data_IF_123141601856
#
_entry.id   IF_123141601856
#
_cell.length_a   1.000
_cell.length_b   1.000
_cell.length_c   1.000
_cell.angle_alpha   90.00
_cell.angle_beta   90.00
_cell.angle_gamma   90.00
#
_symmetry.space_group_name_H-M   'P 1'
#
loop_
_entity.id
_entity.type
_entity.pdbx_description
1 polymer ?
#
# COMPACT_ATOMS: atom_id res chain seq x y z
N UNK A 1 -49.79 -65.30 38.54
CA UNK A 1 -48.90 -64.56 39.03
C UNK A 1 -47.89 -64.74 38.45
N UNK A 2 -47.51 -66.32 37.99
CA UNK A 2 -46.33 -66.00 37.11
C UNK A 2 -46.30 -65.78 35.61
N UNK A 3 -47.27 -65.79 35.38
CA UNK A 3 -47.64 -65.15 34.10
C UNK A 3 -47.29 -63.81 33.72
N UNK A 4 -48.16 -63.22 34.83
CA UNK A 4 -47.80 -61.78 34.72
C UNK A 4 -46.39 -61.09 35.34
N UNK A 5 -45.65 -61.90 36.15
CA UNK A 5 -44.25 -61.53 36.22
C UNK A 5 -43.36 -61.75 34.92
N UNK A 6 -43.75 -63.30 34.05
CA UNK A 6 -43.10 -63.58 33.00
C UNK A 6 -42.93 -62.43 31.47
N UNK A 7 -44.82 -61.65 32.14
CA UNK A 7 -44.87 -60.94 30.58
C UNK A 7 -43.90 -59.43 31.17
N UNK A 8 -43.84 -58.99 31.89
CA UNK A 8 -43.34 -57.55 33.15
C UNK A 8 -41.74 -57.96 32.29
N UNK A 9 -41.45 -58.85 32.76
CA UNK A 9 -39.78 -59.66 32.65
C UNK A 9 -39.42 -59.02 31.09
N UNK A 10 -40.51 -59.55 30.28
CA UNK A 10 -40.33 -59.70 28.71
C UNK A 10 -40.83 -58.47 28.18
N UNK A 11 -41.30 -57.28 28.81
CA UNK A 11 -41.26 -55.86 28.35
C UNK A 11 -40.06 -55.09 28.52
N UNK A 12 -39.46 -55.48 30.07
CA UNK A 12 -38.50 -54.93 30.55
C UNK A 12 -37.11 -55.69 29.69
N UNK A 13 -36.81 -57.03 29.54
CA UNK A 13 -36.16 -57.33 28.17
C UNK A 13 -35.75 -56.49 27.04
N UNK A 14 -37.12 -56.26 26.37
CA UNK A 14 -37.15 -55.65 25.23
C UNK A 14 -37.43 -53.82 25.32
N UNK A 15 -37.52 -53.59 26.61
CA UNK A 15 -36.76 -51.94 26.32
C UNK A 15 -35.79 -51.64 26.95
N UNK A 16 -34.58 -52.66 27.62
CA UNK A 16 -33.54 -52.44 27.53
C UNK A 16 -32.74 -52.83 25.94
N UNK A 17 -33.27 -54.02 25.23
CA UNK A 17 -33.01 -54.06 23.73
C UNK A 17 -33.10 -52.70 23.25
N UNK A 18 -34.16 -51.77 23.56
CA UNK A 18 -34.55 -50.55 22.04
C UNK A 18 -33.46 -49.22 22.78
N UNK A 19 -33.37 -49.42 24.07
CA UNK A 19 -32.30 -48.55 24.82
C UNK A 19 -30.85 -48.93 24.61
N UNK A 20 -30.68 -49.96 24.47
CA UNK A 20 -29.38 -50.54 23.52
C UNK A 20 -28.81 -50.37 22.23
N UNK A 21 -30.02 -50.64 21.55
CA UNK A 21 -29.72 -49.79 19.94
C UNK A 21 -29.84 -48.67 19.94
N UNK A 22 -30.88 -47.98 20.66
CA UNK A 22 -30.58 -46.15 20.15
C UNK A 22 -29.09 -45.81 21.08
N UNK A 23 -28.58 -46.42 22.02
CA UNK A 23 -26.84 -45.90 22.58
C UNK A 23 -26.39 -45.93 21.58
N UNK A 24 -25.99 -47.65 21.16
CA UNK A 24 -25.00 -47.34 19.41
C UNK A 24 -25.66 -47.06 18.34
N UNK A 25 -26.69 -46.63 18.06
CA UNK A 25 -27.40 -45.49 17.00
C UNK A 25 -26.10 -44.11 17.53
N UNK A 26 -26.19 -43.50 19.02
CA UNK A 26 -25.93 -42.47 19.41
C UNK A 26 -24.08 -42.00 19.13
N UNK A 27 -23.35 -43.32 19.42
CA UNK A 27 -22.35 -43.96 19.17
C UNK A 27 -21.85 -43.74 18.09
N UNK A 28 -22.56 -44.08 16.96
CA UNK A 28 -21.94 -44.29 15.77
C UNK A 28 -22.24 -42.82 15.35
N UNK A 29 -23.24 -42.09 15.38
CA UNK A 29 -23.15 -40.51 15.21
C UNK A 29 -22.03 -39.81 15.36
N UNK A 30 -21.88 -40.35 16.66
CA UNK A 30 -20.73 -39.30 17.54
C UNK A 30 -19.54 -39.52 16.61
N UNK A 31 -19.07 -40.93 16.24
CA UNK A 31 -18.32 -41.30 15.62
C UNK A 31 -17.65 -40.65 14.00
N UNK A 32 -19.15 -40.70 13.51
CA UNK A 32 -19.07 -40.01 12.11
C UNK A 32 -19.15 -38.44 12.32
N UNK A 33 -19.50 -37.56 13.45
CA UNK A 33 -19.29 -36.18 13.60
C UNK A 33 -17.56 -36.28 14.11
N UNK A 34 -16.85 -36.85 14.85
CA UNK A 34 -15.84 -36.79 15.03
C UNK A 34 -14.62 -36.91 13.42
N UNK A 35 -15.44 -38.00 12.45
CA UNK A 35 -14.07 -38.51 11.34
C UNK A 35 -14.69 -37.04 10.61
N UNK A 36 -15.69 -36.04 10.45
CA UNK A 36 -15.86 -34.90 9.97
C UNK A 36 -14.87 -33.64 10.33
N UNK A 37 -15.21 -33.73 11.67
CA UNK A 37 -14.13 -32.63 12.49
C UNK A 37 -12.75 -32.76 12.04
N UNK A 38 -12.09 -34.11 12.36
CA UNK A 38 -10.89 -34.85 12.06
C UNK A 38 -10.26 -34.13 10.24
N UNK A 39 -11.34 -34.50 9.83
CA UNK A 39 -11.27 -34.43 7.99
C UNK A 39 -11.45 -32.44 8.22
N UNK A 40 -12.21 -31.76 8.40
CA UNK A 40 -12.13 -30.90 8.98
C UNK A 40 -10.44 -29.45 8.84
N UNK A 41 -10.53 -30.57 10.17
CA UNK A 41 -8.81 -30.19 10.78
C UNK A 41 -8.04 -30.49 9.75
N UNK A 42 -7.88 -31.34 8.68
CA UNK A 42 -6.55 -31.85 8.19
C UNK A 42 -6.77 -31.00 6.21
N UNK A 43 -7.91 -30.24 6.40
CA UNK A 43 -8.12 -29.02 5.05
C UNK A 43 -7.51 -27.86 5.57
N UNK A 44 -7.79 -27.68 6.95
CA UNK A 44 -7.14 -25.78 7.30
C UNK A 44 -5.76 -26.34 7.90
N UNK A 45 -5.20 -27.18 8.05
CA UNK A 45 -3.68 -27.18 8.20
C UNK A 45 -3.39 -27.66 6.95
N UNK A 46 -3.78 -28.14 5.84
CA UNK A 46 -3.22 -27.97 4.94
C UNK A 46 -3.22 -26.65 3.70
N UNK A 47 -4.44 -25.76 4.43
CA UNK A 47 -4.50 -24.76 3.67
C UNK A 47 -3.47 -23.26 4.36
N UNK A 48 -3.36 -24.11 5.61
CA UNK A 48 -2.31 -22.98 6.42
C UNK A 48 -0.65 -23.03 6.04
N UNK A 49 -0.68 -24.30 5.90
CA UNK A 49 1.14 -24.84 4.97
C UNK A 49 1.12 -24.26 3.57
N UNK A 50 -0.38 -24.03 2.34
CA UNK A 50 -0.49 -23.69 1.39
C UNK A 50 -0.08 -21.69 1.45
N UNK A 51 -0.35 -21.60 2.89
CA UNK A 51 -0.42 -20.11 3.28
C UNK A 51 1.11 -19.58 3.43
N UNK A 52 1.75 -20.09 4.41
CA UNK A 52 3.17 -20.01 4.89
C UNK A 52 3.63 -19.92 3.81
N UNK A 53 3.67 -21.26 2.34
CA UNK A 53 4.73 -21.14 1.51
C UNK A 53 4.40 -20.27 0.75
N UNK A 54 2.95 -19.49 0.72
CA UNK A 54 2.96 -18.71 -0.36
C UNK A 54 3.82 -17.20 0.05
N UNK A 55 3.98 -16.87 1.54
CA UNK A 55 4.39 -16.20 2.29
C UNK A 55 5.66 -16.30 2.52
N UNK A 56 6.13 -17.47 2.19
CA UNK A 56 7.87 -17.50 2.18
C UNK A 56 8.32 -16.78 0.50
N UNK A 57 7.70 -17.56 -0.46
CA UNK A 57 7.63 -16.93 -1.89
C UNK A 57 7.62 -15.35 -2.18
N UNK A 58 7.03 -14.80 -1.39
CA UNK A 58 6.79 -13.22 -1.41
C UNK A 58 7.87 -12.89 -0.69
N UNK A 59 8.29 -13.10 0.40
CA UNK A 59 9.88 -13.20 1.04
C UNK A 59 10.78 -12.82 -0.10
N UNK A 60 11.32 -14.18 -0.63
CA UNK A 60 11.90 -14.22 -1.37
C UNK A 60 12.25 -13.27 -2.78
N UNK A 61 10.98 -12.87 -3.02
CA UNK A 61 11.34 -12.11 -4.39
C UNK A 61 11.52 -10.61 -3.92
N UNK A 62 10.80 -10.15 -2.41
CA UNK A 62 11.40 -8.87 -1.50
C UNK A 62 13.05 -8.99 -1.58
N UNK A 63 13.04 -9.86 -1.47
CA UNK A 63 14.92 -9.61 -1.31
C UNK A 63 15.38 -9.62 -2.33
N UNK A 64 15.26 -10.89 -3.68
CA UNK A 64 15.95 -10.40 -4.71
C UNK A 64 15.45 -9.00 -5.11
N UNK A 65 14.40 -8.12 -4.95
CA UNK A 65 14.11 -7.06 -5.15
C UNK A 65 14.72 -5.61 -4.49
N UNK A 66 15.38 -6.18 -3.30
CA UNK A 66 16.51 -5.05 -2.29
C UNK A 66 17.85 -5.29 -2.98
N UNK A 67 17.78 -6.68 -3.42
CA UNK A 67 18.99 -6.43 -3.79
C UNK A 67 19.19 -5.99 -5.43
N UNK A 68 18.52 -6.03 -6.28
CA UNK A 68 18.09 -5.31 -7.49
C UNK A 68 18.23 -3.74 -7.41
N UNK A 69 17.44 -2.86 -6.02
CA UNK A 69 17.18 -1.83 -5.71
C UNK A 69 19.06 -1.53 -5.23
N UNK A 70 19.48 -2.31 -4.32
CA UNK A 70 20.84 -1.89 -4.48
C UNK A 70 22.28 -1.54 -5.59
N UNK A 71 21.71 -2.52 -6.34
CA UNK A 71 22.75 -2.44 -7.34
C UNK A 71 22.10 -1.63 -8.63
N UNK A 72 21.12 -1.18 -8.81
CA UNK A 72 20.39 0.70 -9.10
C UNK A 72 21.43 1.53 -8.23
N UNK A 73 21.41 1.34 -7.09
CA UNK A 73 21.92 2.76 -6.41
C UNK A 73 23.27 2.57 -6.66
N UNK A 74 24.17 1.15 -6.33
CA UNK A 74 25.78 1.89 -7.02
C UNK A 74 25.90 2.17 -8.10
N UNK A 75 25.18 1.73 -9.24
CA UNK A 75 25.33 1.77 -10.93
C UNK A 75 25.20 3.68 -10.73
N UNK A 76 24.30 4.12 -10.21
CA UNK A 76 23.67 5.78 -9.94
C UNK A 76 25.07 6.18 -9.33
N UNK A 77 25.78 5.96 -8.36
CA UNK A 77 27.07 6.45 -7.92
C UNK A 77 27.96 6.24 -8.61
N UNK A 78 28.09 5.21 -9.66
CA UNK A 78 29.16 5.43 -10.67
C UNK A 78 28.85 6.23 -11.82
N UNK A 79 27.95 6.47 -11.81
CA UNK A 79 27.17 7.53 -12.86
C UNK A 79 27.05 8.72 -12.74
N UNK A 80 27.20 8.92 -10.96
CA UNK A 80 27.47 10.74 -10.61
C UNK A 80 28.62 10.72 -10.84
N UNK A 81 29.77 9.90 -10.38
CA UNK A 81 31.38 10.30 -10.46
C UNK A 81 31.50 10.50 -12.19
N UNK A 82 31.18 9.29 -12.68
CA UNK A 82 31.43 9.95 -13.85
C UNK A 82 31.11 10.92 -14.41
N UNK A 83 29.91 11.60 -14.39
CA UNK A 83 29.69 13.11 -14.33
C UNK A 83 30.00 14.19 -14.23
N UNK A 84 30.87 13.67 -13.02
CA UNK A 84 31.54 15.28 -11.85
C UNK A 84 32.82 14.73 -12.75
N UNK A 85 33.72 13.47 -13.15
CA UNK A 85 34.95 13.66 -13.68
C UNK A 85 34.53 14.12 -15.10
N UNK A 86 33.44 14.15 -16.22
CA UNK A 86 33.43 14.70 -17.24
C UNK A 86 32.91 16.18 -16.97
N UNK A 87 32.81 16.87 -15.90
CA UNK A 87 32.43 18.45 -15.56
C UNK A 87 33.58 18.82 -15.49
N UNK A 88 34.93 17.95 -14.66
CA UNK A 88 36.43 18.59 -13.81
C UNK A 88 36.76 18.67 -15.32
N UNK A 89 37.12 17.41 -16.07
CA UNK A 89 38.13 17.51 -17.68
C UNK A 89 37.05 18.58 -18.52
N UNK A 90 36.05 18.45 -18.49
CA UNK A 90 35.30 20.39 -19.12
C UNK A 90 35.95 21.34 -18.48
N UNK A 91 36.11 21.15 -17.36
CA UNK A 91 36.18 22.72 -16.84
C UNK A 91 37.96 22.83 -17.24
N UNK A 92 38.97 21.88 -16.96
CA UNK A 92 40.08 21.82 -17.16
C UNK A 92 40.65 22.20 -18.70
N UNK A 93 39.52 21.28 -19.58
CA UNK A 93 39.74 22.10 -21.31
C UNK A 93 39.42 23.36 -20.86
N UNK A 94 38.34 24.08 -20.48
CA UNK A 94 37.88 25.46 -20.37
C UNK A 94 39.27 26.05 -20.27
N UNK A 95 39.88 26.26 -18.69
CA UNK A 95 41.19 26.89 -18.37
C UNK A 95 42.24 26.51 -18.97
N UNK A 96 42.55 25.21 -19.86
CA UNK A 96 43.60 24.98 -20.76
C UNK A 96 43.38 25.90 -22.41
N UNK A 97 41.92 26.04 -22.73
CA UNK A 97 41.76 27.07 -23.59
C UNK A 97 41.92 28.28 -23.30
N UNK A 98 41.54 29.14 -22.29
CA UNK A 98 41.92 30.43 -21.90
C UNK A 98 43.16 30.89 -21.51
N UNK A 99 44.68 29.37 -21.06
CA UNK A 99 45.48 29.55 -20.89
C UNK A 99 46.05 30.10 -22.38
N UNK A 100 45.84 29.11 -23.61
CA UNK A 100 46.10 29.31 -24.30
C UNK A 100 46.15 30.85 -25.03
N UNK A 101 44.71 31.02 -25.02
CA UNK A 101 44.30 32.35 -25.46
C UNK A 101 45.56 33.34 -24.92
N UNK A 102 46.43 33.39 -24.35
CA UNK A 102 47.28 34.22 -23.69
C UNK A 102 48.66 33.87 -25.19
N UNK A 103 48.93 32.81 -25.38
CA UNK A 103 49.96 32.85 -26.38
C UNK A 103 49.29 32.65 -27.98
N UNK A 104 48.47 32.27 -27.89
CA UNK A 104 47.38 32.43 -29.36
C UNK A 104 47.09 33.34 -29.97
N UNK A 105 47.07 34.94 -29.29
CA UNK A 105 46.75 36.26 -29.16
C UNK A 105 47.74 37.02 -31.09
N UNK A 106 48.21 36.07 -31.71
CA UNK A 106 48.78 36.39 -32.81
C UNK A 106 49.37 35.26 -33.82
N UNK A 107 48.43 34.22 -33.77
CA UNK A 107 48.46 33.22 -34.78
C UNK A 107 46.54 32.78 -35.18
N UNK A 108 45.82 33.67 -35.01
CA UNK A 108 44.70 33.30 -35.63
C UNK A 108 44.32 34.38 -36.78
N UNK A 109 44.94 34.73 -37.63
CA UNK A 109 44.40 35.79 -38.74
C UNK A 109 43.92 35.22 -40.23
N UNK A 110 43.95 33.75 -40.21
CA UNK A 110 44.73 33.01 -41.19
C UNK A 110 43.72 31.47 -41.49
N UNK A 111 43.09 30.60 -40.31
CA UNK A 111 43.07 29.65 -40.62
C UNK A 111 41.24 29.20 -39.94
N UNK A 112 40.84 28.62 -41.33
CA UNK A 112 39.50 28.55 -40.93
C UNK A 112 38.45 27.53 -39.87
N UNK A 113 37.18 28.42 -40.10
CA UNK A 113 36.67 27.26 -38.59
C UNK A 113 36.77 25.72 -39.31
N UNK A 114 37.40 25.71 -38.06
CA UNK A 114 36.88 23.77 -38.03
C UNK A 114 37.08 23.34 -36.77
N UNK A 115 37.78 23.97 -35.32
CA UNK A 115 38.42 23.44 -34.47
C UNK A 115 37.19 23.95 -33.22
N UNK A 116 36.77 25.03 -32.93
CA UNK A 116 36.32 25.17 -31.93
C UNK A 116 34.62 24.75 -32.39
N UNK A 117 34.17 24.59 -33.59
CA UNK A 117 33.06 23.87 -33.60
C UNK A 117 32.31 22.15 -33.42
N UNK A 118 33.70 21.86 -33.55
CA UNK A 118 33.79 20.23 -33.20
C UNK A 118 34.13 19.59 -31.94
N UNK A 119 34.54 20.45 -30.86
CA UNK A 119 34.51 20.12 -29.52
C UNK A 119 33.49 21.25 -28.78
N UNK A 120 32.70 21.62 -29.46
CA UNK A 120 31.22 21.99 -29.07
C UNK A 120 30.33 20.85 -28.67
N UNK A 121 30.62 20.40 -30.03
CA UNK A 121 29.46 19.66 -30.67
C UNK A 121 29.71 17.85 -29.97
N UNK A 122 31.09 17.37 -29.60
CA UNK A 122 31.74 16.62 -28.74
C UNK A 122 30.72 16.33 -27.44
N UNK A 123 30.76 17.58 -26.91
CA UNK A 123 30.54 18.37 -25.81
C UNK A 123 28.68 18.36 -25.45
N UNK A 124 28.23 18.99 -26.71
CA UNK A 124 26.92 18.56 -27.04
C UNK A 124 26.39 17.36 -27.22
N UNK A 125 27.01 16.32 -28.30
CA UNK A 125 26.42 14.99 -27.99
C UNK A 125 26.75 14.09 -27.00
N UNK A 126 28.07 14.06 -25.93
CA UNK A 126 28.12 13.83 -24.94
C UNK A 126 27.35 14.05 -24.10
N UNK A 127 26.71 15.42 -23.63
CA UNK A 127 25.86 15.71 -22.84
C UNK A 127 24.11 15.06 -23.15
N UNK A 128 23.92 15.05 -24.64
CA UNK A 128 22.74 14.52 -25.05
C UNK A 128 22.65 13.26 -24.65
N UNK A 129 23.85 12.56 -24.84
CA UNK A 129 23.77 10.62 -24.75
C UNK A 129 23.75 10.78 -23.29
N UNK A 130 24.02 11.23 -22.40
CA UNK A 130 24.10 11.29 -21.12
C UNK A 130 23.11 11.46 -20.24
N UNK A 131 22.09 12.28 -20.95
CA UNK A 131 20.51 12.68 -20.40
C UNK A 131 19.88 11.82 -20.79
N UNK A 132 19.89 11.39 -21.81
CA UNK A 132 19.20 9.86 -22.54
C UNK A 132 18.98 8.70 -21.84
N UNK A 133 20.19 8.62 -21.40
CA UNK A 133 20.58 7.24 -20.82
C UNK A 133 19.76 7.10 -19.90
N UNK A 134 20.09 8.04 -19.10
CA UNK A 134 19.62 7.98 -17.61
C UNK A 134 18.15 8.74 -18.11
N UNK A 135 17.09 9.21 -18.69
CA UNK A 135 16.09 9.65 -18.97
C UNK A 135 15.37 7.69 -19.13
N UNK A 136 16.20 7.30 -20.10
CA UNK A 136 15.76 5.74 -20.02
C UNK A 136 16.11 4.44 -19.09
N UNK A 137 17.18 5.10 -18.28
CA UNK A 137 16.98 3.96 -17.23
C UNK A 137 16.21 4.70 -15.74
N UNK A 138 15.63 5.49 -15.81
CA UNK A 138 14.55 5.85 -15.33
C UNK A 138 13.73 5.55 -15.40
N UNK A 139 13.06 5.78 -16.80
CA UNK A 139 12.00 4.75 -17.20
C UNK A 139 11.44 3.82 -17.24
N UNK A 140 13.00 2.95 -17.34
CA UNK A 140 12.94 1.69 -17.44
C UNK A 140 12.83 1.23 -15.60
N UNK A 141 13.30 1.65 -14.67
CA UNK A 141 12.58 1.69 -13.11
C UNK A 141 11.62 2.07 -12.85
N UNK A 142 10.86 2.84 -13.42
CA UNK A 142 9.95 3.18 -12.97
C UNK A 142 8.55 2.11 -13.73
N UNK A 143 8.93 1.37 -14.96
CA UNK A 143 8.51 0.15 -15.26
C UNK A 143 8.84 -0.86 -14.36
N UNK A 144 10.12 -1.30 -14.01
CA UNK A 144 10.04 -2.12 -13.34
C UNK A 144 9.48 -2.11 -12.08
N UNK A 145 8.99 -0.72 -11.06
CA UNK A 145 8.40 -0.31 -10.26
C UNK A 145 6.93 -0.67 -10.11
N UNK A 146 6.74 -0.36 -11.46
CA UNK A 146 4.76 -0.52 -12.12
C UNK A 146 4.75 -2.10 -11.95
N UNK A 147 5.65 -2.93 -12.31
CA UNK A 147 5.32 -4.60 -11.91
C UNK A 147 5.30 -4.80 -10.52
N UNK A 148 6.09 -4.58 -9.80
CA UNK A 148 6.19 -4.59 -8.10
C UNK A 148 4.58 -3.93 -7.75
N UNK A 149 3.90 -2.67 -8.33
CA UNK A 149 2.95 -2.26 -7.60
C UNK A 149 1.34 -2.83 -7.39
N UNK A 150 1.32 -4.14 -8.04
CA UNK A 150 0.47 -5.17 -8.30
C UNK A 150 0.37 -5.62 -6.81
N UNK A 151 1.51 -6.05 -5.90
CA UNK A 151 1.56 -6.84 -5.08
C UNK A 151 1.42 -6.54 -3.80
N UNK A 152 1.74 -4.73 -3.89
CA UNK A 152 1.43 -3.59 -2.24
C UNK A 152 0.79 -3.17 -1.89
N UNK A 153 -0.02 -3.56 -1.49
CA UNK A 153 -1.13 -2.66 -0.30
C UNK A 153 -0.68 -2.89 0.82
N UNK A 154 -0.26 -1.70 1.33
CA UNK A 154 -0.21 -1.38 2.61
C UNK A 154 1.14 -0.50 2.96
N UNK A 155 1.82 0.14 2.13
CA UNK A 155 2.77 1.72 2.27
C UNK A 155 1.82 2.72 2.41
N UNK A 156 1.86 4.18 2.96
CA UNK A 156 1.75 5.10 2.68
C UNK A 156 2.33 5.37 1.67
N UNK A 157 1.87 6.28 0.70
CA UNK A 157 2.16 6.90 -0.33
C UNK A 157 2.74 7.84 -0.15
N UNK A 158 3.75 8.29 -0.21
CA UNK A 158 4.50 9.94 0.16
C UNK A 158 4.39 10.69 -1.64
N UNK A 159 3.49 10.03 -2.52
CA UNK A 159 3.52 10.63 -3.57
C UNK A 159 3.15 11.26 -4.26
N UNK A 160 3.11 13.09 -4.01
CA UNK A 160 2.51 14.37 -4.50
C UNK A 160 1.33 14.37 -5.90
N UNK A 161 1.70 12.90 -6.41
CA UNK A 161 0.79 12.72 -7.81
C UNK A 161 -0.54 12.09 -7.29
N UNK A 162 -0.79 11.82 -6.55
CA UNK A 162 -2.01 10.93 -6.31
C UNK A 162 -3.20 11.64 -5.65
N UNK A 163 -4.43 12.00 -6.31
CA UNK A 163 -5.31 12.64 -6.08
C UNK A 163 -6.08 11.97 -4.48
N UNK A 164 -6.64 12.72 -3.65
CA UNK A 164 -7.03 12.19 -2.30
C UNK A 164 -8.34 11.37 -2.54
N UNK A 165 -8.85 11.47 -3.62
CA UNK A 165 -9.99 10.45 -3.94
C UNK A 165 -9.51 8.98 -4.49
N UNK A 166 -7.90 9.41 -4.85
CA UNK A 166 -7.45 7.71 -5.50
C UNK A 166 -6.58 7.10 -4.48
N UNK A 167 -6.41 7.77 -3.04
CA UNK A 167 -5.94 7.39 -1.87
C UNK A 167 -7.27 6.12 -1.29
N UNK A 168 -6.35 4.86 -1.30
CA UNK A 168 -6.85 3.78 -0.69
C UNK A 168 -7.36 3.74 0.24
N UNK A 169 -6.85 4.67 1.36
CA UNK A 169 -7.15 4.95 2.76
C UNK A 169 -8.25 6.28 2.72
N UNK A 170 -9.16 6.69 1.47
CA UNK A 170 -9.65 7.53 1.62
C UNK A 170 -11.14 6.83 1.16
N UNK A 171 -12.57 6.93 1.72
CA UNK A 171 -13.28 6.25 1.44
C UNK A 171 -14.82 6.96 0.77
N UNK A 172 -14.35 8.84 1.06
CA UNK A 172 -15.05 9.27 0.56
C UNK A 172 -16.29 9.96 1.55
N UNK A 173 -17.94 9.95 1.20
CA UNK A 173 -18.41 10.02 1.99
C UNK A 173 -19.29 9.01 2.76
N UNK A 174 -18.34 8.08 3.37
CA UNK A 174 -18.44 6.83 4.05
C UNK A 174 -19.16 7.30 5.51
N UNK A 175 -20.90 6.43 5.92
CA UNK A 175 -21.43 6.63 7.11
C UNK A 175 -20.57 5.97 8.22
N UNK A 176 -21.01 6.45 9.55
CA UNK A 176 -20.21 6.36 10.36
C UNK A 176 -20.74 4.98 11.20
N UNK A 177 -21.78 4.37 10.89
CA UNK A 177 -22.06 2.86 11.41
C UNK A 177 -21.40 1.85 10.32
N UNK A 178 -21.06 1.89 8.77
CA UNK A 178 -20.36 1.55 8.27
C UNK A 178 -18.81 1.68 8.27
N UNK A 179 -18.49 2.88 8.58
CA UNK A 179 -16.82 3.03 8.91
C UNK A 179 -16.75 2.22 10.48
N UNK A 180 -17.58 1.65 11.50
CA UNK A 180 -17.33 1.32 12.97
C UNK A 180 -17.08 -0.55 12.28
N UNK A 181 -17.82 -0.57 11.55
CA UNK A 181 -17.71 -2.02 11.10
C UNK A 181 -16.68 -2.38 10.19
N UNK A 182 -15.75 -1.58 9.64
CA UNK A 182 -14.66 -1.56 8.90
C UNK A 182 -13.28 -1.93 9.94
N UNK A 183 -13.48 -0.96 10.76
CA UNK A 183 -12.53 -1.06 11.80
C UNK A 183 -12.57 -2.13 13.35
N UNK A 184 -11.14 -3.22 12.54
CA UNK A 184 -11.77 -4.40 13.22
C UNK A 184 -10.40 -4.58 14.46
N UNK A 185 -9.26 -4.37 13.67
CA UNK A 185 -7.83 -4.00 14.48
C UNK A 185 -7.54 -3.23 15.36
N UNK A 186 -6.90 -3.14 16.48
CA UNK A 186 -6.28 -2.34 16.92
C UNK A 186 -5.18 -1.36 15.94
N UNK A 187 -5.49 0.33 15.86
CA UNK A 187 -4.65 0.96 14.98
C UNK A 187 -4.96 0.77 13.60
N UNK A 188 -6.41 -0.17 13.33
CA UNK A 188 -6.65 0.30 11.93
C UNK A 188 -7.28 1.67 11.79
N UNK A 189 -6.89 2.39 10.69
CA UNK A 189 -7.79 3.45 10.34
C UNK A 189 -8.33 4.08 8.75
N UNK A 190 -9.70 4.83 8.75
CA UNK A 190 -10.22 5.31 7.42
C UNK A 190 -10.12 6.72 7.66
N UNK A 191 -10.03 7.39 6.69
CA UNK A 191 -10.33 8.94 6.61
C UNK A 191 -11.69 8.80 5.43
N UNK A 192 -12.49 10.13 5.74
CA UNK A 192 -14.17 9.87 5.27
C UNK A 192 -13.97 11.46 5.43
N UNK A 193 -15.43 11.87 4.67
CA UNK A 193 -15.77 13.41 4.45
C UNK A 193 -17.21 12.96 4.85
N UNK A 194 -17.63 13.43 6.14
CA UNK A 194 -18.74 13.93 5.66
C UNK A 194 -19.81 15.00 5.13
N UNK A 195 -20.65 14.52 4.78
CA UNK A 195 -21.47 14.87 3.11
C UNK A 195 -22.92 15.93 4.28
N UNK A 196 -22.66 15.96 5.78
CA UNK A 196 -23.75 17.35 6.15
C UNK A 196 -23.16 18.63 5.49
N UNK A 197 -24.41 19.31 6.06
CA UNK A 197 -24.04 20.50 6.05
C UNK A 197 -22.61 21.33 6.31
N UNK A 198 -21.83 21.05 7.23
CA UNK A 198 -20.87 21.34 7.30
C UNK A 198 -19.60 20.56 6.56
N UNK A 199 -19.14 20.09 6.10
CA UNK A 199 -18.56 19.48 4.58
C UNK A 199 -16.69 19.17 5.10
N UNK A 200 -16.93 18.16 6.48
CA UNK A 200 -15.81 17.90 6.97
C UNK A 200 -15.09 16.68 6.97
N UNK A 201 -13.95 16.47 7.15
CA UNK A 201 -13.01 15.59 6.81
C UNK A 201 -13.05 14.96 8.27
N UNK A 202 -13.02 13.35 8.22
CA UNK A 202 -12.73 12.97 9.56
C UNK A 202 -11.97 11.68 9.82
N UNK A 203 -11.07 11.58 10.47
CA UNK A 203 -9.76 10.62 10.20
C UNK A 203 -10.90 9.51 11.70
N UNK A 204 -11.15 8.27 11.43
CA UNK A 204 -11.39 7.27 12.09
C UNK A 204 -10.90 6.35 12.61
N UNK A 205 -10.47 5.98 13.70
CA UNK A 205 -9.55 4.75 13.94
C UNK A 205 -9.80 4.22 15.09
N UNK A 206 -9.41 2.61 15.19
CA UNK A 206 -9.72 1.81 16.56
C UNK A 206 -8.22 2.04 17.30
N UNK A 207 -8.89 2.75 18.51
CA UNK A 207 -7.74 2.66 19.73
C UNK A 207 -8.03 2.11 20.72
N UNK A 208 -7.30 1.47 21.41
CA UNK A 208 -7.57 1.19 22.52
C UNK A 208 -9.01 0.19 22.98
N UNK A 209 -9.25 -0.51 22.03
CA UNK A 209 -10.53 -1.27 21.70
C UNK A 209 -11.95 -0.51 21.82
N UNK A 210 -11.40 0.77 21.32
CA UNK A 210 -12.82 1.53 21.11
C UNK A 210 -12.54 2.61 19.77
N UNK A 211 -13.48 2.13 18.72
CA UNK A 211 -13.47 3.33 17.87
C UNK A 211 -13.86 4.46 17.74
N UNK A 212 -12.95 5.57 17.31
CA UNK A 212 -12.65 7.20 17.78
C UNK A 212 -12.84 8.11 16.34
N UNK A 213 -13.56 9.11 16.42
CA UNK A 213 -13.48 9.79 15.15
C UNK A 213 -12.88 10.97 15.49
N UNK A 214 -12.09 11.39 14.30
CA UNK A 214 -11.14 12.85 15.11
C UNK A 214 -11.82 14.11 13.80
N UNK A 215 -12.29 15.02 13.86
CA UNK A 215 -12.77 15.85 13.34
C UNK A 215 -11.55 17.03 12.95
N UNK A 216 -10.99 16.54 11.54
CA UNK A 216 -9.92 17.47 11.27
C UNK A 216 -10.50 19.06 10.50
N UNK A 217 -10.28 19.89 10.78
CA UNK A 217 -10.64 21.47 10.65
C UNK A 217 -9.91 22.02 9.47
N UNK A 218 -11.08 22.10 8.48
CA UNK A 218 -9.37 23.13 7.25
C UNK A 218 -9.60 24.05 7.89
N UNK A 219 -8.42 24.91 8.41
CA UNK A 219 -8.19 26.28 8.50
C UNK A 219 -8.17 27.60 7.18
N UNK A 220 -7.78 26.84 6.22
CA UNK A 220 -7.80 28.20 4.65
C UNK A 220 -7.45 26.58 3.66
N UNK A 221 -7.49 27.21 2.25
CA UNK A 221 -7.67 26.74 1.55
C UNK A 221 -6.53 25.74 1.53
N UNK A 222 -5.41 25.57 2.11
CA UNK A 222 -3.78 25.27 1.89
C UNK A 222 -3.80 24.83 3.02
N UNK A 223 -4.38 24.41 4.29
CA UNK A 223 -3.85 23.98 5.68
C UNK A 223 -5.14 23.38 6.59
N UNK A 224 -4.67 22.16 6.84
CA UNK A 224 -5.44 21.01 7.27
C UNK A 224 -5.13 20.97 8.98
N UNK A 225 -5.79 20.89 9.93
CA UNK A 225 -5.48 20.77 11.89
C UNK A 225 -6.16 19.99 11.96
N UNK A 226 -4.98 19.30 12.77
CA UNK A 226 -5.45 17.86 14.12
C UNK A 226 -4.80 18.20 14.89
N UNK A 227 -5.24 18.31 16.39
CA UNK A 227 -4.68 18.88 17.57
C UNK A 227 -3.56 19.08 17.97
N UNK A 228 -3.19 20.88 17.34
CA UNK A 228 -1.77 20.95 17.74
C UNK A 228 -1.04 21.30 16.48
N UNK A 229 -1.24 20.38 15.32
CA UNK A 229 -0.07 20.34 14.61
C UNK A 229 -1.63 20.97 13.15
N UNK A 230 -0.25 21.76 12.09
CA UNK A 230 -1.27 22.16 11.26
C UNK A 230 -0.17 21.05 9.68
N UNK A 231 -1.14 20.81 8.58
CA UNK A 231 -0.16 20.33 7.82
C UNK A 231 -0.99 21.12 6.06
N UNK A 232 -0.16 20.59 5.27
CA UNK A 232 -1.02 21.56 3.68
C UNK A 232 -1.20 20.43 3.02
N UNK A 233 -1.58 18.99 3.78
CA UNK A 233 -2.62 18.26 2.63
C UNK A 233 -3.57 17.22 3.48
N UNK A 234 -4.27 16.26 3.55
CA UNK A 234 -4.59 15.38 4.48
C UNK A 234 -3.77 14.47 4.15
N UNK A 235 -2.91 14.04 3.19
CA UNK A 235 -1.91 13.17 3.12
C UNK A 235 -0.53 13.30 3.80
N UNK A 236 -0.21 14.34 4.00
CA UNK A 236 0.55 14.64 4.75
C UNK A 236 0.41 14.46 6.21
N UNK A 237 -0.84 14.90 6.84
CA UNK A 237 -1.03 14.53 8.05
C UNK A 237 -1.01 13.26 8.30
N UNK A 238 -2.05 12.42 7.37
CA UNK A 238 -1.55 10.57 7.43
C UNK A 238 -0.48 10.13 7.02
N UNK A 239 0.21 10.71 6.87
CA UNK A 239 1.97 10.46 6.20
C UNK A 239 2.66 10.27 7.91
N UNK A 240 2.77 11.74 7.93
CA UNK A 240 3.44 12.18 9.63
C UNK A 240 3.03 11.11 10.62
N UNK A 241 1.80 11.10 10.90
CA UNK A 241 1.35 10.06 11.92
C UNK A 241 1.79 8.69 11.76
N UNK A 242 1.58 7.99 10.31
CA UNK A 242 1.83 7.02 10.13
C UNK A 242 3.80 6.21 10.25
N UNK A 243 4.05 7.29 9.59
CA UNK A 243 5.41 7.30 9.88
C UNK A 243 6.41 7.50 11.15
N UNK A 244 5.94 8.77 12.02
CA UNK A 244 6.43 8.91 13.43
C UNK A 244 5.63 8.18 14.31
N UNK A 245 5.08 7.41 13.81
CA UNK A 245 3.99 6.89 14.99
C UNK A 245 3.56 7.46 16.31
N UNK A 246 3.30 8.78 15.89
CA UNK A 246 2.61 9.70 16.98
C UNK A 246 1.28 9.63 17.06
N UNK A 247 1.00 9.82 18.16
CA UNK A 247 -0.65 9.96 18.44
C UNK A 247 -1.67 11.11 17.31
N UNK A 248 -2.75 10.73 17.47
CA UNK A 248 -3.81 11.34 16.79
C UNK A 248 -3.88 12.82 17.64
N UNK A 249 -4.22 12.02 19.01
CA UNK A 249 -4.28 13.08 19.82
C UNK A 249 -4.03 12.55 21.20
N UNK A 250 -3.28 13.63 21.77
CA UNK A 250 -2.92 13.57 23.29
C UNK A 250 -3.28 12.98 24.05
N UNK A 251 -4.72 13.29 24.01
CA UNK A 251 -5.52 12.77 25.06
C UNK A 251 -6.23 11.54 25.27
N UNK A 252 -6.10 11.07 23.50
CA UNK A 252 -6.48 9.41 23.61
C UNK A 252 -5.25 8.43 23.45
N UNK A 253 -4.10 9.20 22.93
CA UNK A 253 -3.04 8.25 22.37
C UNK A 253 -3.24 7.07 21.78
N UNK A 254 -4.15 7.71 20.45
CA UNK A 254 -4.49 6.39 19.68
C UNK A 254 -3.61 6.68 18.26
N UNK A 255 -2.92 5.36 18.03
CA UNK A 255 -1.97 5.83 16.94
C UNK A 255 -2.94 5.10 15.50
N UNK A 256 -2.24 5.32 14.43
CA UNK A 256 -2.56 5.31 13.07
C UNK A 256 -1.18 4.27 12.54
N UNK A 257 -1.59 3.01 12.03
CA UNK A 257 -1.34 1.97 11.88
C UNK A 257 -1.57 1.21 10.53
N UNK A 258 -3.05 0.68 10.27
CA UNK A 258 -3.35 -0.86 9.19
C UNK A 258 -4.28 0.70 8.37
N UNK A 259 -4.03 0.95 7.12
CA UNK A 259 -4.76 1.90 6.35
C UNK A 259 -5.94 0.98 5.71
N UNK A 260 -7.61 0.94 6.14
CA UNK A 260 -8.35 0.32 5.88
C UNK A 260 -8.46 0.66 4.29
N UNK A 261 -8.32 -0.30 3.29
CA UNK A 261 -8.13 0.16 1.66
C UNK A 261 -10.23 0.04 0.91
N UNK A 262 -10.39 0.65 0.35
CA UNK A 262 -11.43 1.08 0.05
C UNK A 262 -11.67 -0.08 -1.16
N UNK A 263 -12.40 -1.14 -1.04
CA UNK A 263 -12.70 -2.20 -1.92
C UNK A 263 -13.40 -1.49 -3.14
N UNK A 264 -12.50 -1.37 -4.21
CA UNK A 264 -13.11 -1.23 -5.78
C UNK A 264 -14.18 -2.03 -6.51
N UNK A 265 -14.97 -2.28 -5.61
CA UNK A 265 -16.26 -2.93 -6.38
C UNK A 265 -16.48 -2.19 -7.72
N UNK A 266 -16.89 -3.03 -8.69
CA UNK A 266 -16.98 -2.74 -9.66
C UNK A 266 -18.81 -1.93 -10.01
N UNK A 267 -19.25 -1.68 -8.57
CA UNK A 267 -19.99 -0.54 -8.48
C UNK A 267 -19.74 0.54 -7.83
N UNK A 268 -18.57 1.14 -7.60
CA UNK A 268 -18.05 2.53 -6.90
C UNK A 268 -18.23 2.94 -8.55
N UNK A 269 -18.93 4.07 -8.43
CA UNK A 269 -19.40 4.83 -9.12
C UNK A 269 -18.94 6.36 -8.72
N UNK A 270 -18.15 7.08 -9.62
CA UNK A 270 -17.50 8.38 -9.54
C UNK A 270 -18.37 9.17 -9.58
N UNK A 271 -18.49 10.80 -8.86
CA UNK A 271 -19.79 11.05 -8.90
C UNK A 271 -19.35 12.05 -10.74
N UNK A 272 -18.12 11.78 -10.82
CA UNK A 272 -17.24 12.65 -11.96
C UNK A 272 -18.16 11.42 -13.57
N UNK A 273 -18.24 10.38 -12.93
CA UNK A 273 -18.67 9.47 -14.14
C UNK A 273 -20.06 9.42 -14.54
N UNK A 274 -21.32 9.66 -13.01
CA UNK A 274 -22.44 10.45 -13.31
C UNK A 274 -22.68 11.27 -14.32
N UNK A 275 -23.62 11.72 -15.51
CA UNK A 275 -24.66 13.03 -15.75
C UNK A 275 -25.68 12.61 -15.33
N UNK A 276 -26.44 14.02 -14.55
CA UNK A 276 -27.55 13.74 -13.98
C UNK A 276 -28.30 14.17 -15.20
N UNK A 277 -29.45 13.36 -15.52
CA UNK A 277 -29.75 13.81 -16.66
C UNK A 277 -31.42 14.28 -16.19
N UNK A 278 -32.28 14.53 -16.61
CA UNK A 278 -34.13 14.74 -16.30
C UNK A 278 -34.42 13.98 -15.12
N UNK A 279 -35.13 14.87 -14.65
CA UNK A 279 -35.54 14.05 -12.46
C UNK A 279 -36.65 13.00 -13.33
N UNK A 280 -36.71 11.92 -13.21
CA UNK A 280 -37.93 11.01 -13.69
C UNK A 280 -38.82 11.07 -12.30
N UNK A 281 -38.18 11.21 -11.27
CA UNK A 281 -38.92 10.74 -9.58
C UNK A 281 -38.96 11.78 -8.47
N UNK A 282 -40.14 11.74 -7.53
CA UNK A 282 -39.39 12.35 -6.36
C UNK A 282 -39.32 11.29 -5.41
#
# INVERSE_FOLDING_TARGET
MICALNQVTSALIQVICALNQVTSLLSQMICALNQVTSALIQVICALNQVTSALIQVICALNQVTSLLSQLICALNQVTSVLSQVTVCTCHMIIEIFQLNKHEMGEVCSNCGLTSLCQVSLLILLGSVIFLSSKLLFNRMLLMLSNLQQRCLCLQPSSNKDVPLEDEAWYHGALPRQETEELLKQEGDFIFRFKSDASGQYVLSCRSADKQRHFPIVKQDDSTYRLEGGSFRSIQELVNHHMSTQTPVTKASNAMIRNPISKVKDEHDLRHKDILLDTKLGQ
#
